data_IF_250048838717
#
_entry.id   IF_250048838717
#
_cell.length_a   1.000
_cell.length_b   1.000
_cell.length_c   1.000
_cell.angle_alpha   90.00
_cell.angle_beta   90.00
_cell.angle_gamma   90.00
#
_symmetry.space_group_name_H-M   'P 1'
#
loop_
_entity.id
_entity.type
_entity.pdbx_description
1 polymer ?
#
# COMPACT_ATOMS: atom_id res chain seq x y z
N UNK A 1 24.59 30.40 17.41
CA UNK A 1 23.34 30.63 17.87
C UNK A 1 23.08 28.58 17.41
N UNK A 2 23.00 27.90 18.17
CA UNK A 2 22.29 26.42 17.70
C UNK A 2 20.95 26.57 17.67
N UNK A 3 20.08 26.98 16.92
CA UNK A 3 18.63 26.46 16.75
C UNK A 3 18.50 24.73 17.05
N UNK A 4 17.99 24.97 18.47
CA UNK A 4 17.84 22.98 18.55
C UNK A 4 16.57 22.53 18.24
N UNK A 5 15.84 22.79 16.75
CA UNK A 5 15.29 22.22 16.21
C UNK A 5 14.41 20.97 16.95
N UNK A 6 12.67 21.78 17.74
CA UNK A 6 12.15 20.50 18.01
C UNK A 6 11.59 19.32 17.14
N UNK A 7 12.33 18.47 16.92
CA UNK A 7 11.45 17.19 15.27
C UNK A 7 10.28 16.69 16.08
N UNK A 8 9.70 17.09 16.73
CA UNK A 8 8.27 16.50 16.89
C UNK A 8 7.16 17.24 16.37
N UNK A 9 6.69 16.33 15.24
CA UNK A 9 5.48 16.95 15.04
C UNK A 9 4.17 16.48 15.92
N UNK A 10 3.08 17.06 15.72
CA UNK A 10 1.81 16.53 16.53
C UNK A 10 0.78 16.61 16.05
N UNK A 11 -0.76 15.77 15.99
CA UNK A 11 -1.67 16.39 14.91
C UNK A 11 -2.30 17.65 15.45
N UNK A 12 -1.53 18.46 16.56
CA UNK A 12 -2.08 20.09 17.08
C UNK A 12 -1.25 20.77 16.33
N UNK A 13 -0.44 20.67 15.33
CA UNK A 13 0.56 21.19 14.43
C UNK A 13 0.04 21.65 13.24
N UNK A 14 -1.46 21.06 12.88
CA UNK A 14 -2.34 20.95 11.86
C UNK A 14 -3.70 21.87 12.07
N UNK A 15 -3.93 22.34 11.06
CA UNK A 15 -5.51 22.87 10.92
C UNK A 15 -6.49 21.61 11.88
N UNK A 16 -7.15 22.30 12.65
CA UNK A 16 -8.49 22.01 13.02
C UNK A 16 -9.53 21.13 12.19
N UNK A 17 -9.54 19.54 12.13
CA UNK A 17 -10.45 18.99 10.77
C UNK A 17 -9.22 18.34 9.49
N UNK A 18 -8.03 18.69 9.62
CA UNK A 18 -6.73 17.92 8.94
C UNK A 18 -6.63 16.57 8.78
N UNK A 19 -7.16 16.12 7.53
CA UNK A 19 -7.68 14.19 7.30
C UNK A 19 -6.30 13.85 7.16
N UNK A 20 -5.50 13.15 7.97
CA UNK A 20 -4.58 12.35 7.65
C UNK A 20 -4.98 10.97 7.14
N UNK A 21 -4.50 10.37 6.29
CA UNK A 21 -4.47 8.49 5.57
C UNK A 21 -3.54 8.33 5.31
N UNK A 22 -3.84 6.87 4.69
CA UNK A 22 -2.73 6.47 3.77
C UNK A 22 -3.64 6.00 2.42
N UNK A 23 -2.38 5.66 0.89
CA UNK A 23 -2.99 5.43 -0.16
C UNK A 23 -2.08 4.07 -0.64
N UNK A 24 -2.95 3.31 -1.11
CA UNK A 24 -2.43 2.04 -1.93
C UNK A 24 -2.74 1.72 -3.29
N UNK A 25 -2.54 1.07 -3.57
CA UNK A 25 -2.82 0.77 -5.52
C UNK A 25 -2.69 -0.75 -5.62
N UNK A 26 -3.79 -0.90 -6.35
CA UNK A 26 -4.41 -2.20 -6.66
C UNK A 26 -3.35 -3.18 -7.13
N UNK A 27 -2.47 -3.36 -7.90
CA UNK A 27 -1.13 -4.62 -8.29
C UNK A 27 -0.36 -4.36 -7.14
N UNK A 28 -0.31 -3.74 -6.12
CA UNK A 28 1.21 -3.78 -5.34
C UNK A 28 0.28 -4.16 -3.97
N UNK A 29 -1.01 -4.88 -3.64
CA UNK A 29 -1.76 -5.07 -2.38
C UNK A 29 -2.48 -5.77 -2.64
N UNK A 30 -3.02 -6.09 -3.57
CA UNK A 30 -4.66 -6.98 -3.89
C UNK A 30 -4.15 -8.27 -4.16
N UNK A 31 -3.77 -8.90 -5.12
CA UNK A 31 -3.26 -10.13 -5.15
C UNK A 31 -3.92 -10.71 -6.08
N UNK A 32 -4.11 -11.89 -5.89
CA UNK A 32 -5.42 -12.62 -6.76
C UNK A 32 -5.60 -12.70 -8.21
N UNK A 33 -4.54 -12.72 -8.57
CA UNK A 33 -4.52 -12.43 -10.36
C UNK A 33 -5.44 -13.28 -11.34
N UNK A 34 -5.85 -14.25 -10.79
CA UNK A 34 -6.47 -15.50 -11.56
C UNK A 34 -8.08 -15.96 -10.87
N UNK A 35 -8.34 -15.07 -10.01
CA UNK A 35 -9.19 -15.04 -9.40
C UNK A 35 -10.63 -13.98 -10.06
N UNK A 36 -11.99 -14.74 -9.57
CA UNK A 36 -13.45 -13.77 -10.45
C UNK A 36 -13.24 -13.48 -11.57
N UNK A 37 -12.85 -13.97 -12.55
CA UNK A 37 -12.21 -13.65 -14.25
C UNK A 37 -11.79 -11.98 -14.23
N UNK A 38 -10.50 -11.92 -12.93
CA UNK A 38 -9.79 -10.99 -13.53
C UNK A 38 -9.19 -10.90 -14.73
N UNK A 39 -8.91 -10.34 -15.28
CA UNK A 39 -7.65 -10.11 -16.84
C UNK A 39 -6.80 -9.54 -16.32
N UNK A 40 -5.77 -10.20 -16.70
CA UNK A 40 -3.75 -9.67 -16.92
C UNK A 40 -3.66 -8.14 -16.97
N UNK A 41 -3.05 -7.70 -16.24
CA UNK A 41 -2.96 -6.11 -16.56
C UNK A 41 -1.86 -6.29 -17.05
N UNK A 42 -1.66 -4.72 -17.39
CA UNK A 42 -0.23 -4.64 -18.27
C UNK A 42 1.36 -4.93 -17.43
N UNK A 43 1.29 -4.90 -15.92
CA UNK A 43 2.09 -5.06 -15.00
C UNK A 43 2.08 -6.54 -14.89
N UNK A 44 1.03 -7.35 -15.45
CA UNK A 44 1.32 -9.03 -15.08
C UNK A 44 2.31 -9.31 -16.48
N UNK A 45 1.96 -8.74 -17.42
CA UNK A 45 2.69 -9.16 -18.91
C UNK A 45 4.36 -8.57 -18.69
N UNK A 46 4.59 -7.33 -18.07
CA UNK A 46 5.59 -6.73 -18.14
C UNK A 46 6.56 -7.53 -17.07
N UNK A 47 5.93 -7.80 -15.52
CA UNK A 47 7.02 -8.80 -14.81
C UNK A 47 7.05 -9.57 -15.25
N UNK A 48 6.46 -10.77 -15.97
CA UNK A 48 6.58 -11.63 -16.57
C UNK A 48 7.50 -11.55 -17.09
N UNK A 49 7.45 -10.94 -17.90
CA UNK A 49 8.85 -10.68 -18.93
C UNK A 49 9.99 -10.32 -19.08
N UNK A 50 10.01 -9.79 -17.73
CA UNK A 50 11.44 -9.18 -16.90
C UNK A 50 11.52 -10.16 -15.57
N UNK A 51 11.61 -11.33 -15.99
CA UNK A 51 11.23 -12.18 -14.11
C UNK A 51 12.87 -12.16 -13.73
N UNK A 52 13.58 -11.40 -14.19
CA UNK A 52 14.69 -11.05 -13.55
C UNK A 52 14.88 -10.08 -12.67
N UNK A 53 13.74 -9.13 -12.57
CA UNK A 53 13.39 -7.94 -12.21
C UNK A 53 12.75 -8.15 -10.74
N UNK A 54 13.61 -7.33 -9.80
CA UNK A 54 12.56 -7.26 -8.48
C UNK A 54 12.89 -8.96 -7.85
N UNK A 55 13.97 -9.86 -8.31
CA UNK A 55 14.29 -11.08 -7.66
C UNK A 55 13.17 -12.01 -8.08
N UNK A 56 12.33 -11.80 -9.25
CA UNK A 56 11.17 -12.55 -9.98
C UNK A 56 10.29 -12.57 -9.06
N UNK A 57 9.74 -11.62 -8.24
CA UNK A 57 8.50 -11.00 -7.74
C UNK A 57 7.64 -10.71 -8.13
N UNK A 58 6.26 -11.30 -8.31
CA UNK A 58 4.61 -10.62 -8.86
C UNK A 58 4.05 -10.22 -8.18
N UNK A 59 2.93 -9.86 -8.59
CA UNK A 59 2.00 -9.01 -8.37
C UNK A 59 0.66 -10.63 -7.73
N UNK A 60 1.05 -11.64 -8.03
CA UNK A 60 0.36 -12.69 -8.01
C UNK A 60 -0.50 -13.25 -6.40
N UNK A 61 0.28 -13.01 -5.89
CA UNK A 61 -0.61 -12.45 -4.28
C UNK A 61 -0.07 -11.67 -3.52
N UNK A 62 1.36 -10.67 -3.65
CA UNK A 62 0.82 -9.20 -3.12
C UNK A 62 0.91 -9.18 -1.54
N UNK A 63 0.52 -8.14 -1.08
CA UNK A 63 -0.34 -8.27 0.43
C UNK A 63 -1.55 -9.22 0.64
N UNK A 64 -2.30 -9.89 0.43
CA UNK A 64 -3.28 -10.47 -0.34
C UNK A 64 -4.27 -9.94 0.24
N UNK A 65 -4.84 -8.47 -0.18
CA UNK A 65 -5.85 -7.47 0.44
C UNK A 65 -7.25 -7.84 -0.02
N UNK A 66 -6.90 -8.79 -1.25
CA UNK A 66 -8.46 -8.92 -1.88
C UNK A 66 -8.88 -10.57 -0.95
N UNK A 67 -7.78 -10.84 0.21
CA UNK A 67 -9.10 -11.72 1.10
C UNK A 67 -9.11 -11.26 2.82
N UNK A 68 -7.58 -10.31 2.86
CA UNK A 68 -7.34 -9.52 3.84
C UNK A 68 -7.97 -8.27 4.14
N UNK A 69 -8.79 -8.08 3.39
CA UNK A 69 -9.24 -6.15 3.68
C UNK A 69 -9.90 -5.66 4.52
N UNK A 70 -10.94 -6.59 5.29
CA UNK A 70 -10.90 -6.73 6.84
C UNK A 70 -10.27 -6.40 7.74
N UNK A 71 -9.43 -6.72 7.62
CA UNK A 71 -7.70 -7.23 8.79
C UNK A 71 -7.36 -5.88 8.66
N UNK A 72 -6.99 -5.65 7.02
CA UNK A 72 -6.33 -3.96 6.98
C UNK A 72 -7.05 -3.18 7.21
N UNK A 73 -8.31 -2.26 6.91
CA UNK A 73 -9.58 -1.72 7.68
C UNK A 73 -9.37 -1.38 9.38
N UNK A 74 -9.41 -3.39 9.47
CA UNK A 74 -8.96 -2.73 10.99
C UNK A 74 -7.69 -2.25 12.10
N UNK A 75 -6.77 -2.63 11.09
CA UNK A 75 -5.42 -1.91 11.30
C UNK A 75 -5.39 -0.38 11.53
N UNK A 76 -6.09 0.29 9.81
CA UNK A 76 -6.26 1.70 9.89
C UNK A 76 -6.97 2.05 11.07
N UNK A 77 -8.44 1.76 11.59
CA UNK A 77 -8.94 2.01 12.68
C UNK A 77 -8.07 1.91 13.96
N UNK A 78 -6.92 1.61 13.98
CA UNK A 78 -6.38 1.22 15.79
C UNK A 78 -5.04 2.75 15.11
N UNK A 79 -4.60 2.62 14.12
CA UNK A 79 -3.27 4.15 13.95
C UNK A 79 -3.70 5.03 14.04
N UNK A 80 -4.97 5.43 13.57
CA UNK A 80 -5.84 6.63 13.02
C UNK A 80 -6.75 7.12 14.19
#
# INVERSE_FOLDING_TARGET
MVVSGVNNYTRADFLAGFVFGVGTSVYQVKGAVFKDGKVPSTWDAFVRANSDYYNGATGDIACDEYHKYKVDISFLSRVF
#
